data_IF_890241615988
#
_entry.id   IF_890241615988
#
_cell.length_a   1.000
_cell.length_b   1.000
_cell.length_c   1.000
_cell.angle_alpha   90.00
_cell.angle_beta   90.00
_cell.angle_gamma   90.00
#
_symmetry.space_group_name_H-M   'P 1'
#
loop_
_entity.id
_entity.type
_entity.pdbx_description
1 polymer ?
#
# COMPACT_ATOMS: atom_id res chain seq x y z
N UNK A 1 -11.21 27.71 32.58
CA UNK A 1 -11.67 28.10 31.16
C UNK A 1 -12.71 27.01 29.89
N UNK A 2 -13.77 26.34 30.31
CA UNK A 2 -15.16 26.59 30.56
C UNK A 2 -15.05 26.91 29.08
N UNK A 3 -16.46 26.12 28.41
CA UNK A 3 -17.58 26.11 29.10
C UNK A 3 -18.17 24.56 28.63
N UNK A 4 -18.83 23.61 29.37
CA UNK A 4 -20.21 23.62 30.51
C UNK A 4 -21.15 23.59 29.88
N UNK A 5 -21.68 22.90 29.42
CA UNK A 5 -23.27 22.11 29.33
C UNK A 5 -23.93 23.14 29.23
N UNK A 6 -25.01 22.82 28.10
CA UNK A 6 -26.66 23.55 28.05
C UNK A 6 -27.15 22.37 27.25
N UNK A 7 -27.67 21.23 27.51
CA UNK A 7 -28.69 20.40 27.24
C UNK A 7 -29.82 20.55 28.41
N UNK A 8 -30.37 21.85 28.67
CA UNK A 8 -31.77 21.64 29.13
C UNK A 8 -32.82 21.21 28.65
N UNK A 9 -32.90 20.49 29.60
CA UNK A 9 -34.61 19.13 29.40
C UNK A 9 -35.28 20.54 29.18
N UNK A 10 -36.01 20.40 27.98
CA UNK A 10 -37.43 21.04 28.46
C UNK A 10 -38.47 20.17 29.60
N UNK A 11 -38.85 20.46 30.07
CA UNK A 11 -39.68 20.41 30.93
C UNK A 11 -41.23 21.15 30.79
N UNK A 12 -41.93 20.22 30.49
CA UNK A 12 -43.44 20.98 30.21
C UNK A 12 -44.00 21.13 31.55
N UNK A 13 -43.97 22.87 31.33
CA UNK A 13 -45.12 23.57 32.71
C UNK A 13 -46.13 22.98 32.82
N UNK A 14 -46.62 21.93 33.74
CA UNK A 14 -47.73 22.05 34.57
C UNK A 14 -48.79 23.46 34.30
N UNK A 15 -49.66 23.05 33.89
CA UNK A 15 -50.77 23.98 33.55
C UNK A 15 -51.19 24.21 34.83
N UNK A 16 -51.70 25.76 34.75
CA UNK A 16 -51.22 27.21 35.80
C UNK A 16 -52.83 26.61 37.02
N UNK A 17 -53.72 25.73 36.65
CA UNK A 17 -54.51 25.07 37.08
C UNK A 17 -54.03 23.92 38.50
N UNK A 18 -53.16 23.07 38.49
CA UNK A 18 -51.78 22.47 39.05
C UNK A 18 -51.58 23.17 39.88
N UNK A 19 -50.94 24.65 39.97
CA UNK A 19 -50.65 25.64 40.50
C UNK A 19 -50.88 25.97 41.86
N UNK A 20 -52.53 26.25 41.17
CA UNK A 20 -53.29 26.29 42.48
C UNK A 20 -53.93 25.86 43.42
N UNK A 21 -53.59 24.05 43.54
CA UNK A 21 -53.98 23.01 44.48
C UNK A 21 -52.58 23.19 45.29
N UNK A 22 -51.37 23.41 44.89
CA UNK A 22 -50.02 23.22 46.19
C UNK A 22 -50.06 24.26 46.93
N UNK A 23 -50.85 24.98 47.02
CA UNK A 23 -50.78 25.86 48.14
C UNK A 23 -52.05 26.19 49.24
N UNK A 24 -53.38 25.36 48.78
CA UNK A 24 -54.16 25.27 50.37
C UNK A 24 -53.71 24.32 51.00
N UNK A 25 -53.04 24.76 51.83
CA UNK A 25 -52.90 24.11 53.31
C UNK A 25 -54.07 23.27 53.56
N UNK A 26 -55.53 23.62 53.41
CA UNK A 26 -56.60 23.25 54.52
C UNK A 26 -57.30 22.18 53.57
N UNK A 27 -56.97 22.09 51.72
CA UNK A 27 -57.50 21.24 51.55
C UNK A 27 -56.49 19.88 51.03
N UNK A 28 -55.88 19.49 51.47
CA UNK A 28 -54.67 18.49 50.49
C UNK A 28 -55.33 17.05 51.10
N UNK A 29 -56.18 16.99 52.20
CA UNK A 29 -57.32 15.87 52.63
C UNK A 29 -58.71 16.03 52.32
N UNK A 30 -59.30 16.04 51.68
CA UNK A 30 -61.00 15.43 50.85
C UNK A 30 -61.32 14.45 51.64
N UNK A 31 -62.56 14.31 52.29
CA UNK A 31 -63.58 13.83 52.88
C UNK A 31 -64.51 13.13 51.55
N UNK A 32 -64.79 12.25 51.55
CA UNK A 32 -65.52 11.54 50.68
C UNK A 32 -67.03 10.79 51.19
N UNK A 33 -67.87 10.75 50.35
CA UNK A 33 -69.40 10.25 50.82
C UNK A 33 -69.99 10.46 52.14
N UNK A 34 -69.71 11.77 52.32
CA UNK A 34 -70.40 12.40 53.91
C UNK A 34 -71.57 12.50 54.14
N UNK A 35 -72.75 11.65 54.99
CA UNK A 35 -73.63 11.79 54.90
C UNK A 35 -74.23 12.62 55.79
N UNK A 36 -75.45 13.53 55.50
CA UNK A 36 -76.27 14.42 56.30
C UNK A 36 -76.51 14.30 57.76
N UNK A 37 -76.91 13.09 57.84
CA UNK A 37 -77.30 12.15 59.18
C UNK A 37 -76.56 10.90 59.19
N UNK A 38 -76.07 10.71 60.05
CA UNK A 38 -75.62 9.36 60.88
C UNK A 38 -76.77 8.86 61.80
N UNK A 39 -77.29 7.44 61.36
CA UNK A 39 -77.92 6.89 62.86
C UNK A 39 -77.05 6.60 64.29
N UNK A 40 -78.03 7.09 65.11
CA UNK A 40 -77.10 6.79 66.64
C UNK A 40 -77.12 5.31 66.98
N UNK A 41 -76.22 5.18 67.22
CA UNK A 41 -75.55 3.99 68.19
C UNK A 41 -75.32 3.09 66.86
N UNK A 42 -74.61 3.45 65.45
CA UNK A 42 -74.32 2.95 64.69
C UNK A 42 -72.64 3.17 64.43
N UNK A 43 -71.89 2.48 64.39
CA UNK A 43 -70.46 2.71 64.27
C UNK A 43 -70.43 3.27 62.46
N UNK A 44 -69.35 4.28 62.41
CA UNK A 44 -69.30 5.02 61.35
C UNK A 44 -68.40 5.05 60.61
N UNK A 45 -67.99 4.88 59.41
CA UNK A 45 -66.70 4.67 58.73
C UNK A 45 -66.41 6.07 57.73
N UNK A 46 -65.58 6.59 58.12
CA UNK A 46 -64.89 8.53 57.21
C UNK A 46 -64.02 7.68 56.86
N UNK A 47 -64.32 7.98 55.15
CA UNK A 47 -63.73 7.63 54.06
C UNK A 47 -62.81 9.00 53.61
N UNK A 48 -61.84 9.14 53.05
CA UNK A 48 -61.17 10.53 52.65
C UNK A 48 -60.16 10.41 51.66
N UNK A 49 -59.72 11.17 50.89
CA UNK A 49 -58.97 10.87 50.01
C UNK A 49 -57.69 11.84 50.45
N UNK A 50 -55.97 11.31 50.14
CA UNK A 50 -54.92 12.43 50.47
C UNK A 50 -54.03 12.93 48.99
N UNK A 51 -54.02 14.08 49.11
CA UNK A 51 -53.96 14.63 47.55
C UNK A 51 -52.13 14.18 47.36
N UNK A 52 -51.48 13.89 46.51
CA UNK A 52 -50.20 13.73 45.97
C UNK A 52 -49.00 14.36 46.20
N UNK A 53 -49.16 15.70 46.36
CA UNK A 53 -48.22 16.68 47.34
C UNK A 53 -48.27 16.32 48.71
N UNK A 54 -49.42 15.97 49.75
CA UNK A 54 -48.70 15.39 51.09
C UNK A 54 -48.83 14.15 51.29
N UNK A 55 -47.55 14.36 52.78
CA UNK A 55 -47.01 13.58 53.02
C UNK A 55 -47.64 13.14 54.15
N UNK A 56 -47.97 11.41 54.49
CA UNK A 56 -48.95 11.81 56.13
C UNK A 56 -47.93 10.88 56.69
N UNK A 57 -48.42 11.64 57.86
CA UNK A 57 -47.25 10.84 59.48
C UNK A 57 -48.23 9.97 60.01
N UNK A 58 -47.74 9.02 60.81
CA UNK A 58 -47.92 7.73 62.02
C UNK A 58 -48.44 8.43 62.86
N UNK A 59 -48.23 10.01 63.36
CA UNK A 59 -49.14 10.51 64.62
C UNK A 59 -50.27 11.75 63.90
N UNK A 60 -50.69 11.65 62.69
CA UNK A 60 -51.60 12.66 61.58
C UNK A 60 -53.24 11.27 62.16
N UNK A 61 -54.31 12.09 61.93
CA UNK A 61 -55.32 11.49 62.92
C UNK A 61 -56.93 12.02 62.27
N UNK A 62 -58.11 11.75 62.32
CA UNK A 62 -58.68 12.02 62.24
C UNK A 62 -59.76 12.35 63.24
N UNK A 63 -60.46 13.71 63.52
CA UNK A 63 -61.38 13.47 64.53
C UNK A 63 -62.62 14.24 64.35
N UNK A 64 -63.37 13.64 64.55
CA UNK A 64 -65.25 14.75 65.14
C UNK A 64 -65.24 15.55 66.17
N UNK A 65 -65.18 16.93 65.02
CA UNK A 65 -65.24 18.17 65.61
C UNK A 65 -67.11 18.72 65.50
N UNK A 66 -67.27 19.37 66.76
CA UNK A 66 -68.98 19.98 66.94
C UNK A 66 -68.10 21.32 66.19
N UNK A 67 -69.55 21.85 64.52
CA UNK A 67 -69.22 22.49 64.48
C UNK A 67 -69.18 23.99 64.93
N UNK A 68 -67.63 24.75 64.59
CA UNK A 68 -67.61 26.38 65.68
C UNK A 68 -66.63 25.95 66.61
N UNK A 69 -65.41 24.54 66.50
CA UNK A 69 -64.35 24.53 66.96
C UNK A 69 -63.56 25.35 66.89
N UNK A 70 -62.72 25.69 67.86
CA UNK A 70 -61.07 26.71 67.60
C UNK A 70 -60.16 25.88 67.58
N UNK A 71 -60.13 25.19 68.25
CA UNK A 71 -58.91 24.75 68.40
C UNK A 71 -58.87 23.16 68.17
N UNK A 72 -58.02 22.40 67.76
CA UNK A 72 -57.53 21.03 67.33
C UNK A 72 -57.73 19.84 68.69
N UNK A 73 -57.64 20.58 69.69
CA UNK A 73 -57.63 20.23 71.20
C UNK A 73 -59.75 20.22 71.64
N UNK A 74 -60.36 20.54 70.94
CA UNK A 74 -61.78 20.49 71.11
C UNK A 74 -62.63 19.52 70.14
N UNK A 75 -61.90 18.14 69.63
CA UNK A 75 -62.69 17.03 69.34
C UNK A 75 -63.38 16.53 70.20
N UNK A 76 -64.48 15.75 69.67
CA UNK A 76 -65.25 15.02 70.08
C UNK A 76 -64.36 13.59 70.67
N UNK A 77 -64.20 13.30 69.29
CA UNK A 77 -63.44 11.81 69.74
C UNK A 77 -62.60 11.84 68.16
N UNK A 78 -61.33 10.70 68.32
CA UNK A 78 -60.57 11.13 67.18
C UNK A 78 -60.45 9.11 67.13
N UNK A 79 -59.96 9.48 65.93
CA UNK A 79 -59.03 7.90 65.35
C UNK A 79 -57.70 8.05 65.00
N UNK A 80 -56.38 7.28 64.53
CA UNK A 80 -55.33 7.56 64.17
C UNK A 80 -55.57 7.21 62.90
N UNK A 81 -54.69 8.17 62.20
CA UNK A 81 -55.00 7.78 60.93
C UNK A 81 -54.05 6.33 60.38
N UNK A 82 -54.50 5.13 59.01
CA UNK A 82 -53.74 4.08 58.96
C UNK A 82 -52.72 4.81 58.67
N UNK A 83 -51.82 3.49 58.85
CA UNK A 83 -50.60 3.85 58.16
C UNK A 83 -50.21 3.67 56.51
N UNK A 84 -49.76 4.66 55.49
CA UNK A 84 -49.92 4.89 54.37
C UNK A 84 -48.71 3.93 54.13
N UNK A 85 -49.00 2.99 53.18
CA UNK A 85 -48.02 2.24 52.28
C UNK A 85 -47.09 2.67 50.73
N UNK A 86 -45.99 3.24 51.05
CA UNK A 86 -45.39 3.46 49.63
C UNK A 86 -45.22 2.68 48.31
N UNK A 87 -46.50 2.03 48.35
CA UNK A 87 -46.40 1.29 47.03
C UNK A 87 -46.85 2.96 45.83
N UNK A 88 -46.53 2.37 44.67
CA UNK A 88 -46.46 3.78 43.53
C UNK A 88 -47.67 3.88 43.04
N UNK A 89 -48.98 3.31 43.51
CA UNK A 89 -50.49 3.33 43.66
C UNK A 89 -51.18 3.75 44.95
N UNK A 90 -50.18 4.14 45.82
CA UNK A 90 -50.82 4.04 47.37
C UNK A 90 -52.25 5.68 47.49
N UNK A 91 -51.61 6.74 46.52
CA UNK A 91 -52.56 7.76 46.40
C UNK A 91 -53.93 8.22 45.68
N UNK A 92 -54.12 6.16 44.62
CA UNK A 92 -54.82 6.73 44.32
C UNK A 92 -56.17 6.20 44.97
N UNK A 93 -55.47 4.93 46.03
CA UNK A 93 -55.90 4.36 47.34
C UNK A 93 -56.92 5.24 48.33
N UNK A 94 -58.76 5.02 48.42
CA UNK A 94 -59.01 5.80 49.29
C UNK A 94 -59.23 5.26 50.71
N UNK A 95 -58.24 6.37 51.39
CA UNK A 95 -58.25 6.02 53.15
C UNK A 95 -59.38 5.79 53.76
N UNK A 96 -59.57 5.29 55.16
CA UNK A 96 -61.09 5.14 55.77
C UNK A 96 -60.44 4.97 57.31
N UNK A 97 -61.56 5.09 57.99
CA UNK A 97 -61.49 5.15 59.49
C UNK A 97 -62.36 4.64 60.13
N UNK A 98 -62.70 4.00 60.91
CA UNK A 98 -64.10 3.72 61.87
C UNK A 98 -63.99 4.31 62.90
N UNK A 99 -65.00 4.84 63.40
CA UNK A 99 -65.53 5.31 64.62
C UNK A 99 -66.19 4.45 64.88
N UNK A 100 -66.44 3.82 66.48
CA UNK A 100 -67.23 2.67 66.97
C UNK A 100 -68.24 3.68 67.34
N UNK A 101 -69.39 2.99 67.42
CA UNK A 101 -70.81 3.96 67.80
C UNK A 101 -70.92 4.00 69.24
N UNK A 102 -69.89 4.04 70.40
CA UNK A 102 -70.29 4.04 71.83
C UNK A 102 -69.23 5.62 71.94
N UNK A 103 -68.58 5.38 71.19
CA UNK A 103 -67.23 7.18 70.89
C UNK A 103 -68.30 8.07 70.32
N UNK A 104 -69.66 8.13 69.82
CA UNK A 104 -70.16 8.80 68.68
C UNK A 104 -70.86 10.28 69.37
N UNK A 105 -71.17 11.28 69.41
CA UNK A 105 -72.16 11.73 70.13
C UNK A 105 -73.34 11.53 69.68
N UNK A 106 -74.13 11.69 70.91
CA UNK A 106 -75.53 11.15 71.33
C UNK A 106 -76.65 12.44 71.44
N UNK A 107 -75.92 13.81 71.29
CA UNK A 107 -77.05 15.02 70.49
C UNK A 107 -77.47 15.27 69.20
N UNK A 108 -78.45 15.90 69.00
CA UNK A 108 -78.81 16.31 67.85
C UNK A 108 -77.60 17.74 67.13
N UNK A 109 -76.25 18.43 67.45
CA UNK A 109 -75.33 18.74 67.49
C UNK A 109 -74.99 18.61 66.13
N UNK A 110 -74.15 19.77 65.10
CA UNK A 110 -73.58 19.49 63.53
C UNK A 110 -72.45 19.11 64.39
N UNK A 111 -71.36 18.17 63.68
CA UNK A 111 -70.15 17.83 63.90
C UNK A 111 -69.24 17.78 61.95
N UNK A 112 -68.73 17.57 62.11
CA UNK A 112 -67.44 17.49 61.13
C UNK A 112 -66.88 16.51 61.16
N UNK A 113 -66.36 16.18 60.37
CA UNK A 113 -64.48 15.28 60.28
C UNK A 113 -63.76 16.23 60.16
N UNK A 114 -62.22 16.25 60.54
CA UNK A 114 -60.89 17.13 61.14
C UNK A 114 -60.16 16.07 60.81
N UNK A 115 -59.03 16.17 59.39
CA UNK A 115 -57.66 15.79 59.64
C UNK A 115 -56.78 16.70 60.13
N UNK A 116 -55.99 16.08 61.01
CA UNK A 116 -54.69 16.94 61.50
C UNK A 116 -53.77 16.04 61.55
N UNK A 117 -52.36 17.30 61.49
CA UNK A 117 -51.16 16.17 61.39
C UNK A 117 -50.91 16.31 62.79
N UNK A 118 -49.57 15.63 62.56
CA UNK A 118 -48.33 15.40 64.21
C UNK A 118 -48.12 17.03 64.72
N UNK A 119 -48.63 17.82 63.37
CA UNK A 119 -47.48 19.12 64.28
C UNK A 119 -49.08 19.66 64.77
N UNK A 120 -50.06 19.32 64.66
CA UNK A 120 -51.87 19.87 65.11
C UNK A 120 -52.26 20.68 64.08
N UNK A 121 -51.97 20.92 63.03
CA UNK A 121 -52.55 21.92 61.87
C UNK A 121 -53.50 21.14 60.62
N UNK A 122 -54.98 21.57 60.67
CA UNK A 122 -55.63 21.28 59.53
C UNK A 122 -55.75 21.01 58.12
N UNK A 123 -55.64 20.08 57.53
CA UNK A 123 -55.49 19.83 56.16
C UNK A 123 -56.47 18.95 55.61
N UNK A 124 -57.62 19.02 55.90
CA UNK A 124 -58.87 18.93 55.90
C UNK A 124 -60.13 18.89 57.23
N UNK A 125 -61.22 19.90 56.21
CA UNK A 125 -62.74 19.30 56.93
C UNK A 125 -64.06 18.98 56.20
N UNK A 126 -64.62 18.56 56.63
CA UNK A 126 -65.97 17.73 55.96
C UNK A 126 -67.11 18.50 55.85
N UNK A 127 -68.12 18.24 55.33
CA UNK A 127 -69.50 19.36 55.24
C UNK A 127 -70.09 18.87 56.57
N UNK A 128 -70.59 19.40 57.29
CA UNK A 128 -71.69 19.43 58.76
C UNK A 128 -72.43 17.88 58.57
N UNK A 129 -72.62 17.29 59.79
CA UNK A 129 -73.81 16.41 59.57
C UNK A 129 -74.21 15.84 61.13
N UNK A 130 -74.77 15.58 61.25
CA UNK A 130 -75.76 15.06 62.54
C UNK A 130 -75.91 14.05 63.24
N UNK A 131 -76.00 13.10 64.01
CA UNK A 131 -76.41 12.37 64.44
C UNK A 131 -78.28 11.51 64.83
N UNK A 132 -78.84 11.60 63.95
CA UNK A 132 -79.73 11.72 64.13
C UNK A 132 -80.94 10.78 62.77
N UNK A 133 -81.87 10.12 62.83
CA UNK A 133 -82.72 9.13 61.63
C UNK A 133 -83.86 10.40 60.65
N UNK A 134 -83.26 9.70 59.55
CA UNK A 134 -84.24 10.14 58.53
C UNK A 134 -85.55 10.96 58.82
N UNK A 135 -86.39 12.10 58.37
CA UNK A 135 -88.36 11.55 58.38
C UNK A 135 -88.31 11.19 57.20
N UNK A 136 -88.82 10.32 57.30
CA UNK A 136 -90.03 10.06 56.18
C UNK A 136 -91.05 11.13 55.79
N UNK A 137 -91.03 11.20 54.41
CA UNK A 137 -91.85 11.92 53.76
C UNK A 137 -92.99 11.41 53.66
N UNK A 138 -94.33 11.60 54.20
CA UNK A 138 -95.78 11.08 54.45
C UNK A 138 -95.96 12.41 54.14
N UNK A 139 -96.13 13.09 53.08
CA UNK A 139 -96.56 14.53 53.19
C UNK A 139 -97.94 14.69 51.93
N UNK A 140 -98.82 14.66 51.96
CA UNK A 140 -100.26 14.19 50.71
C UNK A 140 -100.55 15.69 50.91
N UNK A 141 -100.42 16.24 49.45
CA UNK A 141 -100.70 17.58 49.07
C UNK A 141 -101.88 17.38 48.11
N UNK A 142 -102.85 18.12 48.59
CA UNK A 142 -104.10 18.06 48.05
C UNK A 142 -104.59 19.65 47.23
N UNK A 143 -104.27 19.28 45.80
CA UNK A 143 -104.20 20.07 44.81
C UNK A 143 -105.94 20.15 44.40
N UNK A 144 -105.86 21.90 44.06
CA UNK A 144 -107.79 21.92 43.51
C UNK A 144 -107.91 21.12 41.59
N UNK A 145 -109.06 20.79 41.46
CA UNK A 145 -109.16 19.83 40.31
C UNK A 145 -108.62 21.04 39.00
N UNK A 146 -108.67 22.26 38.86
CA UNK A 146 -108.11 23.24 38.15
C UNK A 146 -107.21 23.47 37.63
N UNK A 147 -106.21 23.14 39.12
CA UNK A 147 -104.58 23.42 38.86
C UNK A 147 -104.16 22.32 38.18
N UNK A 148 -104.91 21.21 38.56
CA UNK A 148 -104.22 19.74 37.91
C UNK A 148 -104.69 19.63 36.27
N UNK A 149 -106.21 19.81 35.91
CA UNK A 149 -105.69 20.58 34.49
C UNK A 149 -104.36 21.57 33.60
N UNK A 150 -104.12 22.30 34.36
CA UNK A 150 -103.15 23.11 33.78
C UNK A 150 -101.58 22.23 33.77
N UNK A 151 -101.54 21.47 35.19
CA UNK A 151 -100.04 20.97 34.93
C UNK A 151 -100.21 19.94 34.22
N UNK A 152 -101.62 19.21 33.76
CA UNK A 152 -101.51 18.09 32.58
C UNK A 152 -100.70 18.78 31.45
N UNK A 153 -102.00 19.39 31.15
CA UNK A 153 -101.71 20.35 29.78
C UNK A 153 -99.98 21.10 29.76
N UNK A 154 -99.64 21.36 30.83
CA UNK A 154 -98.09 21.95 30.86
C UNK A 154 -97.04 20.75 30.76
N UNK A 155 -97.77 19.30 31.24
CA UNK A 155 -96.82 17.89 31.05
C UNK A 155 -96.83 17.38 29.65
N UNK A 156 -97.78 17.46 29.11
CA UNK A 156 -98.04 16.94 27.57
C UNK A 156 -96.58 17.76 26.82
N UNK A 157 -97.20 18.93 27.08
CA UNK A 157 -96.03 20.15 26.08
C UNK A 157 -94.86 19.63 26.58
N UNK A 158 -94.43 20.15 27.79
CA UNK A 158 -92.86 19.53 28.16
C UNK A 158 -92.24 17.88 27.71
N UNK A 159 -93.25 17.25 27.56
CA UNK A 159 -93.46 15.49 26.62
C UNK A 159 -92.75 15.54 25.88
N UNK A 160 -93.52 16.36 24.83
CA UNK A 160 -93.32 16.15 23.59
C UNK A 160 -91.83 17.45 22.96
N UNK A 161 -91.63 18.49 24.11
CA UNK A 161 -90.16 19.36 24.13
C UNK A 161 -89.31 18.33 24.44
N UNK A 162 -89.51 17.30 25.56
CA UNK A 162 -88.65 16.17 26.08
C UNK A 162 -88.16 14.98 24.52
N UNK A 163 -89.06 14.93 23.91
CA UNK A 163 -88.94 13.89 22.84
C UNK A 163 -88.20 14.63 21.87
N UNK A 164 -88.49 16.16 21.09
CA UNK A 164 -87.58 16.28 20.68
C UNK A 164 -86.44 16.96 20.68
N UNK A 165 -86.08 17.68 22.02
CA UNK A 165 -84.62 17.47 23.02
C UNK A 165 -84.19 16.03 22.67
N UNK A 166 -84.73 14.86 22.91
CA UNK A 166 -84.16 13.54 22.71
C UNK A 166 -83.43 13.44 21.29
N UNK A 167 -84.80 13.76 20.68
CA UNK A 167 -84.06 13.05 19.11
C UNK A 167 -82.74 14.18 18.40
N UNK A 168 -82.70 15.92 18.84
CA UNK A 168 -81.52 16.65 18.63
C UNK A 168 -80.23 16.14 19.19
N UNK A 169 -80.52 15.69 20.49
CA UNK A 169 -79.27 15.29 21.29
C UNK A 169 -78.90 13.80 20.53
N UNK A 170 -79.88 12.90 19.63
CA UNK A 170 -79.34 11.65 19.27
C UNK A 170 -77.97 12.11 17.93
N UNK A 171 -79.01 13.16 17.36
CA UNK A 171 -78.54 13.69 15.49
C UNK A 171 -77.09 14.43 15.81
N UNK A 172 -77.04 15.20 17.27
CA UNK A 172 -75.71 15.81 17.70
C UNK A 172 -74.65 14.91 17.75
N UNK A 173 -75.05 13.87 18.85
CA UNK A 173 -74.00 12.88 18.71
C UNK A 173 -73.36 12.07 17.73
N UNK A 174 -74.63 11.94 17.07
CA UNK A 174 -74.27 10.99 15.56
C UNK A 174 -72.94 11.81 14.35
N UNK A 175 -73.53 13.42 14.55
CA UNK A 175 -72.54 14.06 14.20
C UNK A 175 -71.39 14.39 14.99
N UNK A 176 -70.69 13.85 15.87
CA UNK A 176 -70.27 14.06 16.80
C UNK A 176 -69.50 12.96 16.41
N UNK A 177 -69.93 11.51 16.69
CA UNK A 177 -68.52 10.45 16.04
C UNK A 177 -68.33 10.86 14.59
N UNK A 178 -68.77 11.12 13.59
CA UNK A 178 -68.99 11.23 11.99
C UNK A 178 -67.05 12.48 12.21
N UNK A 179 -67.53 13.27 12.70
CA UNK A 179 -66.37 14.65 12.90
C UNK A 179 -65.29 13.94 13.48
N UNK A 180 -65.55 12.78 14.56
CA UNK A 180 -64.56 12.44 15.66
C UNK A 180 -63.86 11.67 14.08
N UNK A 181 -64.79 10.62 13.37
CA UNK A 181 -63.70 9.70 12.09
C UNK A 181 -63.29 10.27 11.05
N UNK A 182 -63.44 11.67 10.93
CA UNK A 182 -62.91 12.74 9.86
C UNK A 182 -61.97 13.04 10.47
N UNK A 183 -61.89 13.68 12.00
CA UNK A 183 -60.39 13.95 12.63
C UNK A 183 -59.37 12.88 12.95
N UNK A 184 -59.68 11.80 12.90
CA UNK A 184 -58.90 10.46 12.97
C UNK A 184 -58.36 10.69 11.79
N UNK A 185 -59.25 9.97 10.26
CA UNK A 185 -58.93 10.05 9.30
C UNK A 185 -57.59 11.23 8.46
N UNK A 186 -57.90 12.19 9.14
CA UNK A 186 -56.99 13.59 8.26
C UNK A 186 -55.55 13.36 8.98
N UNK A 187 -55.85 12.84 10.36
CA UNK A 187 -54.45 12.84 11.13
C UNK A 187 -53.66 11.98 10.57
N UNK A 188 -54.55 10.91 10.73
CA UNK A 188 -53.68 9.66 9.32
C UNK A 188 -53.16 9.94 7.97
N UNK A 189 -54.25 11.00 7.48
CA UNK A 189 -53.56 11.65 6.37
C UNK A 189 -52.35 12.50 6.62
N UNK A 190 -52.08 14.14 7.24
CA UNK A 190 -51.00 14.03 7.62
C UNK A 190 -49.86 13.33 8.22
N UNK A 191 -49.96 12.30 9.02
CA UNK A 191 -48.85 11.83 9.06
C UNK A 191 -48.20 11.17 7.80
N UNK A 192 -48.85 10.57 7.28
CA UNK A 192 -48.28 9.70 5.94
C UNK A 192 -47.72 11.22 4.69
N UNK A 193 -48.25 12.85 4.96
CA UNK A 193 -47.87 13.40 4.62
C UNK A 193 -46.42 13.97 5.26
N UNK A 194 -46.28 14.20 6.38
CA UNK A 194 -44.86 14.28 6.78
C UNK A 194 -44.07 12.64 6.45
N UNK A 195 -44.41 11.87 6.69
CA UNK A 195 -43.69 10.83 6.38
C UNK A 195 -42.89 10.82 4.48
N UNK A 196 -43.47 11.26 3.86
CA UNK A 196 -43.40 11.23 2.49
C UNK A 196 -42.57 12.30 2.86
N UNK A 197 -43.03 13.58 2.96
CA UNK A 197 -41.65 14.58 3.34
C UNK A 197 -40.45 14.43 3.47
N UNK A 198 -40.53 13.87 4.42
CA UNK A 198 -39.40 13.32 5.45
C UNK A 198 -38.41 12.45 4.13
N UNK A 199 -38.67 11.64 3.49
CA UNK A 199 -38.32 10.90 2.27
C UNK A 199 -37.70 11.73 1.24
N UNK A 200 -39.09 12.51 0.79
CA UNK A 200 -38.29 13.65 -0.50
C UNK A 200 -37.28 14.11 0.06
N UNK A 201 -37.00 14.98 1.03
CA UNK A 201 -35.80 15.06 2.07
C UNK A 201 -34.44 14.37 1.68
N UNK A 202 -35.00 13.65 1.90
CA UNK A 202 -33.31 12.46 2.14
C UNK A 202 -33.00 12.20 0.69
N UNK A 203 -34.28 12.08 -0.45
CA UNK A 203 -33.67 11.56 -1.33
C UNK A 203 -32.97 12.53 -2.48
N UNK A 204 -33.69 13.87 -1.43
CA UNK A 204 -33.00 15.45 -2.07
C UNK A 204 -31.58 15.77 -1.83
N UNK A 205 -31.13 15.12 -0.74
CA UNK A 205 -29.93 15.02 -0.21
C UNK A 205 -28.82 13.80 -0.47
N UNK A 206 -29.45 13.31 -0.69
CA UNK A 206 -28.86 12.01 -1.74
C UNK A 206 -28.52 12.34 -2.98
N UNK A 207 -29.44 12.56 -3.93
CA UNK A 207 -29.38 13.50 -5.37
C UNK A 207 -28.41 14.39 -5.10
N UNK A 208 -28.22 15.45 -4.48
CA UNK A 208 -26.96 16.08 -4.37
C UNK A 208 -25.95 15.84 -3.81
N UNK A 209 -25.92 14.51 -3.01
CA UNK A 209 -24.25 13.84 -3.16
C UNK A 209 -24.02 13.06 -4.35
N UNK A 210 -25.09 12.52 -4.77
CA UNK A 210 -24.59 12.16 -6.25
C UNK A 210 -24.09 13.19 -6.97
N UNK A 211 -24.57 13.85 -7.62
CA UNK A 211 -24.23 15.08 -7.83
C UNK A 211 -22.92 15.36 -8.09
N UNK A 212 -22.51 15.74 -6.58
CA UNK A 212 -21.25 16.27 -5.98
C UNK A 212 -20.34 14.90 -6.59
N UNK A 213 -20.47 13.49 -6.22
CA UNK A 213 -19.46 12.67 -7.11
C UNK A 213 -19.43 12.80 -8.44
N UNK A 214 -20.52 12.74 -9.16
CA UNK A 214 -21.12 12.78 -10.22
C UNK A 214 -19.90 14.17 -11.23
N UNK A 215 -19.29 15.17 -10.47
CA UNK A 215 -18.75 16.32 -10.95
C UNK A 215 -17.14 15.68 -10.26
N UNK A 216 -17.02 15.86 -9.58
CA UNK A 216 -15.88 14.71 -9.11
C UNK A 216 -15.32 14.02 -9.58
N UNK A 217 -15.97 12.76 -10.67
CA UNK A 217 -15.21 11.71 -11.59
C UNK A 217 -15.25 12.20 -12.82
N UNK A 218 -15.72 13.65 -13.05
CA UNK A 218 -15.83 14.30 -14.73
C UNK A 218 -14.57 15.02 -14.98
N UNK A 219 -13.94 15.77 -13.27
CA UNK A 219 -12.86 16.53 -13.59
C UNK A 219 -11.47 15.61 -13.63
N UNK A 220 -11.75 14.48 -12.80
CA UNK A 220 -10.73 13.13 -12.61
C UNK A 220 -10.66 12.57 -14.24
N UNK A 221 -11.82 12.25 -14.53
CA UNK A 221 -11.72 11.97 -15.48
C UNK A 221 -11.08 12.75 -17.44
N UNK A 222 -11.62 14.17 -17.50
CA UNK A 222 -10.64 15.35 -17.88
C UNK A 222 -9.38 15.42 -17.79
N UNK A 223 -9.13 15.63 -16.66
CA UNK A 223 -7.59 15.41 -15.79
C UNK A 223 -6.89 14.34 -16.63
N UNK A 224 -7.49 12.69 -16.73
CA UNK A 224 -6.67 11.69 -16.81
C UNK A 224 -6.84 11.40 -18.64
N UNK A 225 -7.53 12.51 -19.68
CA UNK A 225 -7.72 12.82 -20.70
C UNK A 225 -6.50 13.65 -21.00
N UNK A 226 -6.16 14.51 -20.44
CA UNK A 226 -5.16 15.52 -20.43
C UNK A 226 -3.89 14.81 -20.18
N UNK A 227 -3.72 13.97 -19.15
CA UNK A 227 -2.75 13.22 -19.24
C UNK A 227 -1.85 12.24 -20.48
N UNK A 228 -3.44 11.20 -20.60
CA UNK A 228 -3.11 10.60 -21.89
C UNK A 228 -3.03 10.88 -22.98
N UNK A 229 -3.14 12.62 -23.33
CA UNK A 229 -2.94 13.42 -24.69
C UNK A 229 -1.29 13.66 -24.56
N UNK A 230 -0.82 14.20 -23.26
CA UNK A 230 0.70 14.20 -22.94
C UNK A 230 1.42 13.02 -23.33
N UNK A 231 0.70 11.68 -22.56
CA UNK A 231 1.39 10.86 -22.49
C UNK A 231 1.86 10.13 -23.92
N UNK A 232 1.00 10.28 -24.88
CA UNK A 232 0.66 10.15 -26.43
C UNK A 232 1.67 11.10 -27.25
N UNK A 233 1.74 12.32 -27.20
CA UNK A 233 2.52 13.17 -27.44
C UNK A 233 4.19 12.94 -27.40
N UNK A 234 4.88 12.64 -26.04
CA UNK A 234 5.86 12.21 -25.15
C UNK A 234 6.58 11.01 -26.22
N UNK A 235 5.41 9.84 -25.88
CA UNK A 235 5.61 8.74 -26.98
C UNK A 235 5.89 8.82 -28.24
N UNK A 236 5.05 9.75 -29.16
CA UNK A 236 5.31 10.43 -30.68
C UNK A 236 6.62 11.00 -30.95
N UNK A 237 7.24 11.42 -29.49
CA UNK A 237 8.37 12.65 -29.40
C UNK A 237 9.46 11.25 -29.76
N UNK A 238 9.69 10.78 -28.58
CA UNK A 238 10.66 9.17 -28.33
C UNK A 238 10.80 8.30 -29.67
N UNK A 239 9.12 7.91 -29.91
CA UNK A 239 9.42 7.03 -31.36
C UNK A 239 10.11 8.06 -32.49
N UNK A 240 9.88 9.20 -32.64
CA UNK A 240 10.31 9.79 -33.55
C UNK A 240 12.46 10.19 -33.23
N UNK A 241 12.61 9.90 -31.92
CA UNK A 241 14.14 10.07 -31.88
C UNK A 241 14.66 8.50 -32.11
N UNK A 242 13.56 8.12 -31.74
CA UNK A 242 14.18 6.31 -31.94
C UNK A 242 14.56 5.73 -33.53
N UNK A 243 13.86 6.30 -34.44
CA UNK A 243 13.69 6.32 -36.00
C UNK A 243 14.74 6.60 -36.39
N UNK A 244 15.23 8.07 -35.53
CA UNK A 244 16.72 8.83 -35.87
C UNK A 244 17.96 8.37 -35.50
N UNK A 245 17.81 7.82 -33.88
CA UNK A 245 18.89 7.22 -33.79
C UNK A 245 19.16 6.13 -34.41
N UNK A 246 18.18 5.11 -34.92
CA UNK A 246 18.03 4.52 -35.99
C UNK A 246 19.42 4.35 -37.00
N UNK A 247 18.40 5.81 -37.73
CA UNK A 247 19.23 5.33 -39.32
C UNK A 247 20.43 6.22 -38.89
N UNK A 248 20.70 6.89 -37.83
CA UNK A 248 22.31 7.26 -37.43
C UNK A 248 23.35 6.13 -37.01
N UNK A 249 22.31 4.87 -36.76
CA UNK A 249 23.53 3.70 -36.41
C UNK A 249 23.65 3.39 -37.37
N UNK A 250 22.62 2.84 -38.62
CA UNK A 250 22.53 2.17 -40.63
C UNK A 250 24.15 2.64 -40.93
N UNK A 251 23.74 4.23 -40.51
CA UNK A 251 25.10 5.18 -41.42
C UNK A 251 25.99 5.01 -40.87
N UNK A 252 26.42 5.04 -39.65
CA UNK A 252 27.81 4.20 -39.18
C UNK A 252 27.89 2.75 -39.40
N UNK A 253 27.41 2.11 -39.19
CA UNK A 253 27.58 0.50 -39.76
C UNK A 253 27.95 0.95 -40.93
N UNK A 254 27.40 1.37 -41.53
CA UNK A 254 27.42 1.55 -43.65
C UNK A 254 29.28 2.24 -43.31
N UNK A 255 29.15 3.10 -42.61
CA UNK A 255 30.70 3.71 -42.72
C UNK A 255 31.52 2.95 -41.91
N UNK A 256 31.58 2.17 -41.07
CA UNK A 256 32.21 1.48 -40.29
C UNK A 256 32.96 0.27 -41.50
N UNK A 257 31.46 -0.46 -41.94
CA UNK A 257 31.81 -1.54 -42.67
C UNK A 257 32.72 -1.26 -44.15
N UNK A 258 32.78 0.23 -45.14
CA UNK A 258 33.43 0.50 -45.98
C UNK A 258 34.86 1.14 -45.47
N UNK A 259 35.26 1.22 -44.02
CA UNK A 259 36.45 1.57 -44.08
C UNK A 259 37.49 0.00 -43.44
N UNK A 260 36.58 -0.80 -42.92
CA UNK A 260 37.06 -2.25 -42.86
C UNK A 260 37.64 -2.94 -43.80
N UNK A 261 36.68 -2.32 -45.18
CA UNK A 261 36.97 -2.93 -46.40
C UNK A 261 38.27 -2.10 -47.21
N UNK A 262 38.24 -0.70 -46.60
CA UNK A 262 39.42 -0.34 -47.27
C UNK A 262 41.13 -0.44 -46.12
N UNK A 263 40.74 -0.90 -45.09
CA UNK A 263 41.90 -1.44 -44.21
C UNK A 263 41.81 -3.23 -44.58
N UNK A 264 41.21 -4.03 -45.32
CA UNK A 264 41.63 -5.13 -45.88
C UNK A 264 42.18 -5.20 -47.23
N UNK A 265 41.81 -4.33 -48.56
CA UNK A 265 42.58 -3.71 -49.26
C UNK A 265 44.16 -2.96 -49.15
N UNK A 266 44.24 -2.30 -48.01
CA UNK A 266 45.54 -1.84 -47.50
C UNK A 266 46.42 -3.08 -46.74
N UNK A 267 45.81 -3.61 -46.62
CA UNK A 267 46.60 -5.33 -45.78
C UNK A 267 46.77 -6.52 -46.88
N UNK A 268 45.84 -6.51 -47.97
CA UNK A 268 46.33 -7.24 -49.16
C UNK A 268 47.37 -6.65 -49.79
N UNK A 269 47.30 -5.32 -50.09
CA UNK A 269 48.30 -4.33 -50.77
C UNK A 269 49.92 -4.26 -49.89
N UNK A 270 49.99 -4.44 -48.79
CA UNK A 270 50.76 -5.16 -47.81
C UNK A 270 51.73 -5.88 -47.65
N UNK A 271 50.45 -6.87 -48.15
CA UNK A 271 51.46 -8.67 -48.65
C UNK A 271 52.06 -8.88 -49.24
N UNK A 272 51.47 -8.09 -50.59
CA UNK A 272 52.06 -7.88 -51.72
C UNK A 272 53.09 -7.57 -51.90
N UNK A 273 53.18 -6.18 -51.45
CA UNK A 273 54.79 -5.60 -51.09
C UNK A 273 55.45 -6.35 -50.30
N UNK A 274 55.43 -6.87 -49.24
CA UNK A 274 56.02 -7.73 -48.54
C UNK A 274 56.61 -9.04 -49.21
N UNK A 275 56.12 -9.77 -50.39
CA UNK A 275 56.34 -10.59 -51.04
C UNK A 275 57.30 -9.99 -51.90
N UNK A 276 57.20 -9.05 -52.68
CA UNK A 276 57.85 -8.03 -53.50
C UNK A 276 58.75 -7.74 -52.64
N UNK A 277 59.28 -7.33 -51.60
CA UNK A 277 60.20 -7.15 -50.89
C UNK A 277 61.34 -8.71 -50.57
N UNK A 278 60.50 -9.39 -50.01
CA UNK A 278 61.22 -10.76 -50.18
C UNK A 278 61.85 -11.49 -51.00
N UNK A 279 61.04 -11.39 -52.54
CA UNK A 279 62.01 -11.88 -53.84
C UNK A 279 63.06 -10.95 -53.81
N UNK A 280 63.14 -9.19 -53.96
CA UNK A 280 64.07 -8.60 -54.44
C UNK A 280 65.02 -8.83 -53.01
N UNK A 281 64.69 -9.04 -52.22
CA UNK A 281 66.18 -9.47 -51.30
C UNK A 281 66.77 -10.79 -51.67
N UNK A 282 65.94 -11.93 -52.48
CA UNK A 282 66.48 -13.02 -52.83
C UNK A 282 67.33 -13.12 -53.94
N UNK A 283 67.00 -12.01 -54.87
CA UNK A 283 67.51 -11.35 -56.21
C UNK A 283 68.97 -10.64 -55.84
N UNK A 284 68.88 -9.92 -54.29
CA UNK A 284 69.96 -8.82 -53.71
C UNK A 284 71.34 -10.27 -53.37
N UNK A 285 70.37 -11.43 -52.62
CA UNK A 285 71.45 -12.35 -52.22
C UNK A 285 72.25 -12.98 -53.33
N UNK A 286 71.29 -13.56 -54.15
CA UNK A 286 72.34 -14.04 -55.46
C UNK A 286 73.24 -13.59 -56.34
N UNK A 287 72.70 -11.83 -56.54
CA UNK A 287 73.55 -11.03 -57.26
C UNK A 287 75.09 -11.03 -56.49
N UNK A 288 74.83 -10.88 -54.94
CA UNK A 288 76.44 -10.22 -54.19
C UNK A 288 77.04 -11.64 -54.21
N UNK A 289 76.61 -13.14 -54.31
CA UNK A 289 76.88 -14.23 -54.27
C UNK A 289 77.56 -14.31 -56.06
N UNK A 290 76.78 -14.26 -56.86
CA UNK A 290 77.55 -13.88 -58.24
C UNK A 290 78.72 -13.39 -58.29
N UNK A 291 78.71 -11.88 -57.85
CA UNK A 291 79.35 -10.62 -57.67
C UNK A 291 80.96 -11.53 -57.15
N UNK A 292 80.97 -11.97 -55.91
CA UNK A 292 81.83 -12.68 -55.05
C UNK A 292 82.41 -13.75 -56.04
N UNK A 293 81.38 -14.71 -56.76
CA UNK A 293 82.16 -15.47 -57.34
C UNK A 293 83.00 -14.79 -58.58
N UNK A 294 82.70 -13.99 -59.25
CA UNK A 294 83.10 -13.25 -60.34
C UNK A 294 84.39 -12.87 -59.91
N UNK A 295 84.64 -11.87 -58.67
CA UNK A 295 86.26 -11.42 -57.73
C UNK A 295 86.98 -12.81 -57.61
N UNK A 296 86.55 -13.66 -57.74
CA UNK A 296 87.23 -14.66 -57.30
C UNK A 296 87.66 -15.16 -58.89
N UNK A 297 86.92 -15.27 -59.56
CA UNK A 297 87.72 -15.90 -60.97
C UNK A 297 88.36 -14.78 -61.10
N UNK A 298 87.92 -13.47 -60.94
CA UNK A 298 89.46 -12.99 -61.63
C UNK A 298 90.64 -12.37 -60.97
N UNK A 299 90.33 -12.88 -60.06
CA UNK A 299 91.65 -12.68 -58.59
C UNK A 299 92.78 -14.33 -59.15
N UNK A 300 91.68 -15.37 -59.73
CA UNK A 300 92.49 -16.18 -60.13
C UNK A 300 92.70 -16.33 -61.49
N UNK A 301 92.70 -15.55 -62.47
CA UNK A 301 92.63 -15.05 -63.76
C UNK A 301 93.69 -14.50 -63.44
N UNK A 302 93.84 -13.33 -63.00
CA UNK A 302 94.84 -12.56 -62.43
C UNK A 302 96.00 -13.53 -61.81
N UNK A 303 96.31 -14.37 -61.34
CA UNK A 303 97.21 -15.28 -60.96
C UNK A 303 97.32 -15.90 -61.76
N UNK A 304 96.63 -16.48 -63.07
CA UNK A 304 97.39 -17.31 -63.50
C UNK A 304 97.76 -16.26 -65.02
N UNK A 305 97.86 -15.36 -65.10
CA UNK A 305 97.90 -14.33 -65.96
C UNK A 305 99.86 -14.25 -65.42
N UNK A 306 99.74 -13.77 -64.03
CA UNK A 306 101.30 -13.72 -63.32
C UNK A 306 102.17 -14.96 -63.94
N UNK A 307 101.63 -16.13 -63.45
CA UNK A 307 102.48 -17.68 -63.37
C UNK A 307 103.03 -17.53 -64.72
N UNK A 308 102.03 -17.41 -66.13
CA UNK A 308 101.91 -17.26 -67.24
C UNK A 308 103.69 -16.31 -67.46
N UNK A 309 103.15 -15.66 -67.03
CA UNK A 309 104.60 -14.22 -67.21
C UNK A 309 105.75 -14.95 -66.42
N UNK A 310 105.81 -15.37 -65.41
CA UNK A 310 106.62 -16.14 -64.55
C UNK A 310 107.28 -16.97 -65.48
N UNK A 311 106.48 -18.30 -65.56
CA UNK A 311 106.96 -19.45 -66.66
C UNK A 311 107.48 -19.15 -68.23
N UNK A 312 106.68 -18.14 -68.75
CA UNK A 312 107.37 -17.32 -70.15
C UNK A 312 108.66 -16.65 -69.62
N UNK A 313 109.33 -15.96 -68.71
CA UNK A 313 110.53 -15.70 -68.30
C UNK A 313 111.53 -16.87 -67.41
N UNK A 314 111.08 -18.38 -67.55
CA UNK A 314 111.61 -18.87 -66.85
C UNK A 314 111.75 -19.98 -68.53
N UNK A 315 111.20 -19.88 -69.36
CA UNK A 315 111.60 -20.51 -70.15
C UNK A 315 112.61 -19.67 -71.54
N UNK A 316 112.21 -18.28 -71.27
CA UNK A 316 113.66 -17.38 -72.47
C UNK A 316 114.84 -17.45 -71.17
N UNK A 317 114.86 -17.50 -69.92
CA UNK A 317 115.87 -17.75 -69.43
C UNK A 317 116.77 -19.34 -69.64
N UNK A 318 115.74 -20.01 -69.65
CA UNK A 318 116.33 -21.59 -69.88
C UNK A 318 116.82 -21.55 -71.15
N UNK A 319 116.26 -21.01 -72.26
CA UNK A 319 116.37 -20.72 -73.66
C UNK A 319 117.65 -20.37 -73.90
N UNK A 320 118.08 -19.09 -73.18
CA UNK A 320 119.24 -17.94 -73.46
C UNK A 320 120.36 -19.21 -72.22
N UNK A 321 120.24 -20.50 -71.74
CA UNK A 321 120.80 -21.24 -70.33
C UNK A 321 121.37 -22.15 -71.85
N UNK A 322 120.39 -22.37 -72.55
CA UNK A 322 120.41 -23.45 -73.31
C UNK A 322 121.40 -22.97 -74.51
N UNK A 323 121.21 -21.96 -75.02
CA UNK A 323 122.00 -21.37 -76.26
C UNK A 323 123.42 -21.42 -75.79
N UNK A 324 123.31 -20.31 -74.11
CA UNK A 324 125.00 -20.63 -73.53
C UNK A 324 126.08 -21.89 -73.34
N UNK A 325 124.88 -23.33 -72.99
CA UNK A 325 125.19 -24.36 -72.66
C UNK A 325 125.30 -24.93 -74.33
N UNK A 326 125.22 -24.88 -75.00
CA UNK A 326 125.24 -25.51 -76.51
C UNK A 326 126.50 -24.07 -77.42
N UNK A 327 126.72 -22.92 -77.02
CA UNK A 327 128.19 -22.36 -77.75
C UNK A 327 129.21 -23.15 -76.30
N UNK A 328 129.13 -23.39 -75.46
CA UNK A 328 129.85 -24.46 -74.44
C UNK A 328 130.55 -25.59 -75.02
N UNK A 329 129.26 -26.44 -75.33
CA UNK A 329 129.49 -27.62 -75.90
C UNK A 329 129.91 -27.81 -77.37
N UNK A 330 129.54 -26.65 -77.78
CA UNK A 330 130.49 -26.49 -79.26
C UNK A 330 131.96 -25.93 -79.04
N UNK A 331 132.15 -24.93 -78.03
CA UNK A 331 133.24 -25.12 -77.68
C UNK A 331 134.56 -26.42 -77.06
N UNK A 332 133.61 -27.56 -76.30
CA UNK A 332 133.92 -28.61 -75.98
C UNK A 332 134.04 -29.38 -76.52
N UNK A 333 133.25 -29.52 -77.81
CA UNK A 333 133.59 -30.55 -79.35
C UNK A 333 134.82 -29.57 -79.90
N UNK A 334 134.89 -28.42 -79.67
CA UNK A 334 136.70 -28.31 -80.46
C UNK A 334 137.46 -28.17 -79.77
N UNK A 335 137.60 -29.06 -78.50
CA UNK A 335 138.38 -29.24 -77.71
C UNK A 335 139.03 -30.87 -77.43
N UNK A 336 138.16 -31.29 -78.04
CA UNK A 336 139.04 -33.22 -78.44
C UNK A 336 138.80 -33.52 -79.59
N UNK A 337 140.06 -34.51 -80.12
CA UNK A 337 140.21 -35.37 -80.80
C UNK A 337 139.09 -36.69 -81.58
N UNK A 338 138.71 -36.51 -82.67
CA UNK A 338 138.18 -37.33 -83.32
C UNK A 338 138.56 -38.98 -83.18
N UNK A 339 138.21 -40.11 -82.77
CA UNK A 339 137.70 -41.39 -82.95
C UNK A 339 136.51 -41.75 -82.87
N UNK A 340 136.56 -42.34 -84.28
CA UNK A 340 135.15 -43.42 -84.97
C UNK A 340 135.43 -44.39 -84.09
N UNK A 341 133.92 -45.19 -83.83
CA UNK A 341 133.33 -46.53 -85.04
C UNK A 341 132.15 -46.71 -83.63
N UNK A 342 131.04 -46.74 -84.61
CA UNK A 342 130.24 -48.07 -84.63
C UNK A 342 129.16 -48.11 -83.43
N UNK A 343 128.17 -48.21 -83.46
CA UNK A 343 126.71 -49.17 -83.95
C UNK A 343 125.55 -48.84 -82.67
N UNK A 344 124.35 -48.68 -83.14
CA UNK A 344 122.92 -49.34 -83.03
C UNK A 344 122.61 -48.66 -81.45
N UNK A 345 121.19 -48.00 -81.00
CA UNK A 345 119.79 -48.77 -81.62
C UNK A 345 118.75 -48.44 -80.53
N UNK A 346 118.29 -47.34 -80.78
CA UNK A 346 116.85 -47.18 -80.44
C UNK A 346 116.23 -47.84 -78.83
N UNK A 347 115.40 -46.52 -78.23
CA UNK A 347 114.25 -46.41 -77.84
C UNK A 347 113.97 -46.99 -76.57
N UNK A 348 113.39 -46.47 -75.73
CA UNK A 348 111.64 -46.13 -75.06
C UNK A 348 111.56 -47.24 -73.75
N UNK A 349 111.18 -45.76 -72.92
CA UNK A 349 109.95 -45.85 -72.03
C UNK A 349 109.50 -45.87 -70.48
N UNK A 350 109.59 -44.49 -70.09
CA UNK A 350 108.42 -44.20 -68.89
C UNK A 350 107.50 -45.21 -68.09
N UNK A 351 107.05 -45.31 -66.79
CA UNK A 351 106.86 -44.15 -66.36
C UNK A 351 106.90 -44.37 -64.64
N UNK A 352 106.71 -43.32 -63.66
CA UNK A 352 107.27 -43.30 -62.28
C UNK A 352 106.18 -44.08 -61.43
N UNK A 353 106.44 -43.42 -60.18
CA UNK A 353 105.75 -43.36 -59.19
C UNK A 353 104.48 -43.90 -58.21
N UNK A 354 104.43 -44.74 -57.39
CA UNK A 354 104.81 -44.85 -55.53
C UNK A 354 104.11 -43.48 -55.50
N UNK A 355 103.78 -43.14 -53.92
CA UNK A 355 102.79 -44.05 -53.10
C UNK A 355 102.19 -43.28 -51.85
N UNK A 356 101.12 -43.51 -52.04
CA UNK A 356 100.25 -43.48 -50.66
C UNK A 356 101.13 -42.49 -48.98
N UNK A 357 99.47 -41.97 -48.94
CA UNK A 357 99.07 -41.29 -47.02
C UNK A 357 99.76 -41.57 -46.16
N UNK A 358 99.52 -40.48 -45.37
CA UNK A 358 98.59 -40.27 -44.45
C UNK A 358 98.08 -39.05 -44.30
N UNK A 359 97.08 -38.24 -43.39
CA UNK A 359 96.62 -38.66 -42.26
C UNK A 359 96.07 -37.65 -41.05
N UNK A 360 95.39 -37.38 -41.12
CA UNK A 360 93.99 -36.75 -39.62
C UNK A 360 95.19 -35.73 -39.08
N UNK A 361 93.96 -35.01 -38.44
CA UNK A 361 93.97 -34.39 -36.99
C UNK A 361 93.70 -33.21 -36.36
N UNK A 362 92.57 -32.90 -35.43
CA UNK A 362 91.95 -31.94 -34.07
C UNK A 362 91.60 -30.45 -34.83
N UNK A 363 90.86 -30.09 -34.17
CA UNK A 363 90.63 -29.53 -32.76
C UNK A 363 89.13 -29.26 -32.71
N UNK A 364 88.86 -29.77 -31.56
CA UNK A 364 87.02 -29.21 -31.16
C UNK A 364 86.75 -28.08 -30.09
N UNK A 365 85.86 -27.92 -29.54
CA UNK A 365 84.57 -26.70 -30.06
C UNK A 365 84.36 -25.68 -29.05
N UNK A 366 83.58 -25.05 -28.72
CA UNK A 366 82.34 -25.33 -27.71
C UNK A 366 81.29 -24.82 -28.18
N UNK A 367 79.87 -25.50 -28.23
CA UNK A 367 78.82 -25.71 -26.90
C UNK A 367 77.83 -24.28 -26.84
N UNK A 368 76.59 -24.35 -26.43
CA UNK A 368 75.53 -25.07 -26.46
C UNK A 368 74.30 -24.09 -26.66
N UNK A 369 73.23 -25.68 -26.15
CA UNK A 369 72.00 -24.54 -25.96
C UNK A 369 71.31 -23.74 -26.20
N UNK A 370 70.01 -23.85 -26.81
CA UNK A 370 68.99 -22.85 -26.50
C UNK A 370 67.62 -24.04 -26.52
N UNK A 371 67.58 -24.27 -25.35
CA UNK A 371 66.45 -24.77 -25.00
C UNK A 371 65.18 -23.56 -25.32
N UNK A 372 64.16 -24.52 -25.82
CA UNK A 372 62.71 -24.06 -25.86
C UNK A 372 61.76 -23.71 -24.65
N UNK A 373 61.96 -22.75 -23.85
CA UNK A 373 61.46 -22.44 -22.40
C UNK A 373 59.49 -22.31 -23.44
N UNK A 374 59.09 -23.44 -22.25
CA UNK A 374 57.72 -22.55 -22.33
C UNK A 374 57.35 -21.11 -21.19
N UNK A 375 56.96 -20.46 -21.67
CA UNK A 375 56.15 -19.11 -21.08
C UNK A 375 54.83 -19.47 -20.46
N UNK A 376 54.00 -19.14 -19.55
CA UNK A 376 52.77 -18.93 -19.29
C UNK A 376 52.23 -17.56 -19.79
N UNK A 377 51.50 -17.29 -20.86
CA UNK A 377 50.88 -16.16 -21.49
C UNK A 377 50.78 -15.00 -20.82
N UNK A 378 50.07 -15.40 -19.06
CA UNK A 378 49.53 -14.31 -18.32
C UNK A 378 50.32 -14.11 -17.25
N UNK A 379 51.18 -14.65 -16.83
CA UNK A 379 51.78 -14.11 -15.88
C UNK A 379 53.28 -13.98 -16.15
N UNK A 380 53.44 -14.76 -17.04
CA UNK A 380 54.93 -14.79 -17.21
C UNK A 380 56.20 -15.70 -17.03
N UNK A 381 55.58 -16.34 -15.91
CA UNK A 381 56.21 -17.04 -15.37
C UNK A 381 57.17 -18.78 -16.52
N UNK A 382 58.65 -18.83 -16.14
CA UNK A 382 59.36 -19.72 -17.09
C UNK A 382 59.37 -21.21 -16.44
N UNK A 383 58.90 -22.18 -17.14
CA UNK A 383 58.91 -23.48 -16.67
C UNK A 383 59.85 -24.18 -17.23
N UNK A 384 60.50 -24.81 -16.67
CA UNK A 384 61.55 -26.28 -17.02
C UNK A 384 61.17 -27.21 -18.04
N UNK A 385 61.87 -27.38 -18.89
CA UNK A 385 61.39 -28.10 -20.07
C UNK A 385 60.96 -29.82 -19.58
N UNK A 386 60.99 -30.29 -18.36
CA UNK A 386 60.53 -31.49 -17.65
C UNK A 386 59.22 -31.44 -17.30
N UNK A 387 58.60 -30.69 -16.82
CA UNK A 387 57.27 -30.34 -16.08
C UNK A 387 55.92 -31.24 -16.48
N UNK A 388 55.42 -31.99 -15.97
CA UNK A 388 53.98 -32.82 -16.36
C UNK A 388 53.26 -31.87 -16.99
N UNK A 389 52.61 -31.92 -18.24
CA UNK A 389 51.55 -31.16 -19.46
C UNK A 389 50.68 -30.90 -18.32
N UNK A 390 50.59 -31.73 -17.72
CA UNK A 390 49.07 -31.48 -16.59
C UNK A 390 49.53 -30.27 -15.42
N UNK A 391 50.42 -30.08 -14.97
CA UNK A 391 50.89 -29.55 -14.04
C UNK A 391 51.09 -28.16 -14.34
N UNK A 392 51.48 -27.92 -15.92
CA UNK A 392 51.66 -26.46 -17.12
C UNK A 392 49.86 -26.10 -16.97
N UNK A 393 49.10 -27.17 -17.35
CA UNK A 393 47.60 -27.03 -18.06
C UNK A 393 46.94 -26.70 -16.19
N UNK A 394 46.96 -26.83 -15.23
CA UNK A 394 45.96 -26.55 -13.85
C UNK A 394 47.25 -25.37 -13.88
N UNK A 395 48.36 -24.87 -14.00
CA UNK A 395 48.88 -23.34 -13.49
C UNK A 395 48.42 -22.37 -14.57
N UNK A 396 48.25 -22.81 -15.84
CA UNK A 396 47.13 -21.91 -16.63
C UNK A 396 45.61 -21.57 -16.29
N UNK A 397 45.00 -23.18 -15.81
CA UNK A 397 44.12 -22.72 -15.62
C UNK A 397 43.33 -22.19 -14.36
N UNK A 398 44.48 -22.20 -13.17
CA UNK A 398 44.53 -21.32 -12.24
C UNK A 398 44.04 -19.71 -12.67
N UNK A 399 44.92 -19.66 -13.85
CA UNK A 399 44.75 -17.39 -13.97
C UNK A 399 43.50 -17.52 -14.88
N UNK A 400 42.35 -18.49 -14.69
CA UNK A 400 40.74 -18.51 -14.99
C UNK A 400 39.76 -18.85 -14.71
N UNK A 401 39.32 -17.60 -14.39
CA UNK A 401 37.87 -17.49 -13.47
C UNK A 401 36.86 -17.76 -14.48
N UNK A 402 35.90 -19.38 -14.35
CA UNK A 402 34.84 -19.15 -15.21
C UNK A 402 33.76 -18.93 -14.31
N UNK A 403 32.62 -18.15 -15.05
CA UNK A 403 31.42 -17.59 -14.37
C UNK A 403 30.21 -18.84 -14.30
N UNK A 404 29.77 -19.36 -13.86
CA UNK A 404 28.67 -20.62 -13.21
C UNK A 404 27.68 -20.02 -13.77
N UNK A 405 27.10 -18.85 -14.23
CA UNK A 405 25.77 -19.05 -14.56
C UNK A 405 25.45 -18.40 -16.41
N UNK A 406 26.67 -17.90 -16.94
CA UNK A 406 27.35 -18.07 -18.34
C UNK A 406 28.39 -18.62 -18.96
N UNK A 407 28.58 -19.14 -19.99
CA UNK A 407 29.85 -19.81 -20.10
C UNK A 407 31.11 -18.90 -20.77
N UNK A 408 30.91 -17.71 -20.03
CA UNK A 408 32.04 -16.70 -19.90
C UNK A 408 33.13 -17.11 -19.09
N UNK A 409 34.48 -16.65 -19.66
CA UNK A 409 35.87 -16.84 -18.98
C UNK A 409 36.53 -15.65 -18.84
N UNK A 410 36.69 -15.34 -17.41
CA UNK A 410 37.70 -14.56 -17.00
C UNK A 410 39.37 -14.50 -16.75
N UNK A 411 39.94 -13.33 -16.43
CA UNK A 411 41.29 -13.84 -16.26
C UNK A 411 41.31 -13.60 -14.82
N UNK A 412 42.16 -13.96 -13.77
CA UNK A 412 42.18 -13.73 -12.34
C UNK A 412 42.98 -12.77 -12.16
N UNK A 413 43.50 -11.88 -12.77
CA UNK A 413 44.15 -10.63 -12.06
C UNK A 413 42.92 -9.84 -12.42
N UNK A 414 41.90 -9.85 -12.82
CA UNK A 414 40.91 -8.71 -13.54
C UNK A 414 39.54 -9.07 -12.29
N UNK A 415 39.85 -9.78 -10.56
CA UNK A 415 39.14 -9.98 -9.89
C UNK A 415 37.86 -9.14 -9.66
N UNK A 416 37.97 -8.21 -10.05
CA UNK A 416 36.71 -6.85 -9.74
C UNK A 416 35.63 -6.74 -11.19
N UNK A 417 36.18 -7.53 -12.44
CA UNK A 417 35.24 -7.34 -12.96
C UNK A 417 34.88 -8.79 -13.32
N UNK A 418 35.13 -9.58 -12.29
CA UNK A 418 34.51 -11.05 -12.65
C UNK A 418 33.66 -11.02 -11.47
N UNK A 419 33.83 -10.38 -9.73
CA UNK A 419 32.79 -10.38 -9.19
C UNK A 419 32.12 -9.02 -9.64
N UNK A 420 31.88 -8.41 -10.23
CA UNK A 420 30.53 -7.09 -10.89
C UNK A 420 30.27 -8.23 -11.76
N UNK A 421 30.49 -8.83 -12.49
CA UNK A 421 29.84 -9.61 -13.65
C UNK A 421 29.13 -10.71 -12.93
N UNK A 422 29.79 -11.53 -12.03
CA UNK A 422 28.23 -12.36 -11.19
C UNK A 422 27.56 -11.75 -10.46
N UNK A 423 28.13 -10.48 -9.88
CA UNK A 423 26.60 -9.92 -9.31
C UNK A 423 25.66 -9.22 -10.30
N UNK A 424 25.59 -8.91 -11.45
CA UNK A 424 25.39 -8.80 -12.02
C UNK A 424 23.82 -10.06 -12.34
N UNK A 425 24.84 -10.98 -12.23
CA UNK A 425 23.51 -12.28 -12.70
C UNK A 425 22.31 -12.49 -11.30
N UNK A 426 23.04 -11.85 -10.34
CA UNK A 426 22.16 -12.07 -8.87
C UNK A 426 20.89 -11.24 -8.74
N UNK A 427 21.36 -9.92 -9.68
CA UNK A 427 20.12 -8.41 -10.04
C UNK A 427 18.92 -9.05 -11.03
N UNK A 428 19.43 -10.12 -11.95
CA UNK A 428 18.68 -10.31 -13.05
C UNK A 428 17.87 -11.27 -12.44
N UNK A 429 18.06 -12.20 -11.38
CA UNK A 429 16.96 -13.22 -11.42
C UNK A 429 16.26 -12.72 -9.34
N UNK A 430 16.59 -11.43 -9.39
CA UNK A 430 15.29 -10.68 -8.12
C UNK A 430 14.60 -10.14 -9.08
#
# INVERSE_FOLDING_TARGET
>A
MEDIFHARKNLEEPPTSAIMLESCHFSQVIFANIKKFYVPGTDVTCYYNISQYFIPSKKDWVGIFKVGWKTTREYYTFMWAPEFSDSENSYDEQQQVLFKAYYLPKDDEYYQFCYVDQDGQIHGASIPFQFRTEPKDDMLVVTKEGEVEKIQQQNETLLQENQNLKKNLASLQEQNVHLQDELVAAKALQDKVNTLEDKCEKLESQNKDLEKEKCAIKEDLMQIKEEKESVLSEKEQMENLLKTTLHQKEEFQLQVHMQQKEMDNLQDCIKDKVMDLEELKGENYQLNAALFRQKMLNNLQEEQTLALQILKKQKDDLEQENQKLWQENELLRARLPAIRSSSAGLLSRSPPNSELLFGNSYSAPPEMDLVSLKKCPICQEVFPNNIEQQQYSDHVQNHILDCPYCNKTFDSSDKQVYDDHVFCHHLEEA
#
